data_IF_240470047328
#
_entry.id   IF_240470047328
#
_cell.length_a   1.000
_cell.length_b   1.000
_cell.length_c   1.000
_cell.angle_alpha   90.00
_cell.angle_beta   90.00
_cell.angle_gamma   90.00
#
_symmetry.space_group_name_H-M   'P 1'
#
loop_
_entity.id
_entity.type
_entity.pdbx_description
1 polymer ?
#
# COMPACT_ATOMS: atom_id res chain seq x y z
N UNK A 1 17.92 8.40 1.51
CA UNK A 1 18.40 8.08 2.43
C UNK A 1 18.79 8.89 3.66
N UNK A 2 19.52 10.38 2.92
CA UNK A 2 20.08 11.57 3.76
C UNK A 2 18.94 12.05 4.64
N UNK A 3 17.58 11.74 3.99
CA UNK A 3 16.17 11.99 5.10
C UNK A 3 16.46 11.04 6.65
N UNK A 4 16.58 10.04 6.04
CA UNK A 4 16.17 8.82 7.31
C UNK A 4 17.80 8.91 8.21
N UNK A 5 18.91 9.04 7.54
CA UNK A 5 20.13 9.67 8.22
C UNK A 5 20.03 10.63 8.94
N UNK A 6 19.40 11.97 8.43
CA UNK A 6 19.15 12.79 9.10
C UNK A 6 17.96 12.81 10.49
N UNK A 7 17.31 11.66 10.68
CA UNK A 7 16.49 11.55 11.71
C UNK A 7 17.06 11.08 12.76
N UNK A 8 18.08 10.07 12.26
CA UNK A 8 18.73 8.85 13.58
C UNK A 8 19.36 10.55 14.29
N UNK A 9 19.51 9.87 15.49
CA UNK A 9 20.49 10.57 16.22
C UNK A 9 22.14 10.85 15.94
N UNK A 10 22.54 9.35 15.28
CA UNK A 10 23.88 9.07 14.64
C UNK A 10 24.03 9.75 13.27
N UNK A 11 23.38 10.08 12.70
CA UNK A 11 23.71 11.03 11.33
C UNK A 11 23.79 10.17 10.62
N UNK A 12 25.20 10.61 10.42
CA UNK A 12 26.21 10.21 8.81
C UNK A 12 26.35 8.18 9.07
N UNK A 13 26.69 8.03 10.41
CA UNK A 13 27.22 6.94 10.97
C UNK A 13 26.11 5.91 11.66
N UNK A 14 24.87 6.14 11.34
CA UNK A 14 23.70 5.16 11.40
C UNK A 14 23.71 4.23 10.18
N UNK A 15 24.37 2.85 11.06
CA UNK A 15 23.48 1.66 10.61
C UNK A 15 22.37 1.59 9.78
N UNK A 16 21.54 1.53 8.58
CA UNK A 16 20.72 1.25 8.19
C UNK A 16 20.68 0.13 6.85
N UNK A 17 19.62 -0.83 7.33
CA UNK A 17 19.54 -2.07 6.70
C UNK A 17 18.13 -2.50 6.04
N UNK A 18 17.84 -2.68 4.55
CA UNK A 18 16.32 -3.33 4.70
C UNK A 18 16.06 -5.01 4.62
N UNK A 19 15.20 -4.83 5.43
CA UNK A 19 14.17 -6.00 6.08
C UNK A 19 13.34 -7.04 5.20
N UNK A 20 13.34 -7.79 4.29
CA UNK A 20 12.91 -8.08 3.24
C UNK A 20 12.26 -9.64 3.97
N UNK A 21 11.11 -10.04 3.65
CA UNK A 21 10.54 -11.61 3.85
C UNK A 21 11.38 -12.78 3.72
N UNK A 22 12.43 -12.42 2.49
CA UNK A 22 13.06 -13.63 2.08
C UNK A 22 12.75 -13.70 0.80
N UNK A 23 13.38 -14.84 -0.03
CA UNK A 23 13.74 -15.21 -1.71
C UNK A 23 12.32 -15.81 -1.68
N UNK A 24 11.43 -16.01 -1.07
CA UNK A 24 10.18 -17.33 -1.34
C UNK A 24 8.90 -15.80 -2.28
N UNK A 25 9.48 -13.79 -1.32
CA UNK A 25 8.24 -13.09 -2.12
C UNK A 25 8.81 -13.01 -3.51
N UNK A 26 7.51 -12.44 -3.98
CA UNK A 26 7.73 -12.14 -5.20
C UNK A 26 8.55 -11.03 -6.10
N UNK A 27 8.50 -10.19 -5.04
CA UNK A 27 9.53 -8.50 -5.40
C UNK A 27 10.87 -9.06 -4.67
N UNK A 28 11.98 -9.82 -4.08
CA UNK A 28 13.14 -10.48 -3.58
C UNK A 28 13.77 -9.24 -4.52
N UNK A 29 13.45 -9.73 -5.91
CA UNK A 29 14.85 -9.43 -6.73
C UNK A 29 14.74 -7.66 -6.21
N UNK A 30 13.66 -7.15 -6.38
CA UNK A 30 13.61 -5.39 -6.06
C UNK A 30 13.94 -5.21 -4.72
N UNK A 31 13.87 -5.77 -3.49
CA UNK A 31 14.43 -5.65 -2.51
C UNK A 31 15.92 -5.71 -2.71
N UNK A 32 16.78 -6.74 -3.11
CA UNK A 32 18.01 -7.02 -3.01
C UNK A 32 18.47 -6.01 -4.62
N UNK A 33 18.00 -5.89 -5.18
CA UNK A 33 18.91 -4.71 -5.84
C UNK A 33 18.62 -3.16 -5.36
N UNK A 34 17.63 -3.01 -4.61
CA UNK A 34 17.57 -1.74 -3.87
C UNK A 34 18.46 -1.24 -2.71
N UNK A 35 18.46 -2.90 -2.01
CA UNK A 35 19.52 -2.51 -1.08
C UNK A 35 20.81 -2.82 -1.61
N UNK A 36 21.19 -3.38 -2.85
CA UNK A 36 22.86 -3.05 -2.91
C UNK A 36 22.82 -1.42 -3.91
N UNK A 37 21.59 -0.99 -4.10
CA UNK A 37 21.75 0.31 -5.36
C UNK A 37 22.06 1.76 -4.10
N UNK A 38 20.95 1.44 -2.81
CA UNK A 38 21.12 1.94 -1.51
C UNK A 38 22.73 2.02 -0.81
N UNK A 39 23.13 1.23 -0.99
CA UNK A 39 24.46 0.58 0.33
C UNK A 39 23.68 0.02 1.17
N UNK A 40 22.33 -0.58 1.58
CA UNK A 40 22.20 -1.22 2.63
C UNK A 40 22.17 -2.71 3.06
N UNK A 41 22.08 -3.04 4.15
CA UNK A 41 22.58 -4.56 4.49
C UNK A 41 21.28 -5.43 4.44
N UNK A 42 20.82 -6.13 3.12
CA UNK A 42 19.87 -6.95 3.01
C UNK A 42 19.59 -8.03 4.54
N UNK A 43 18.39 -7.74 5.35
CA UNK A 43 18.42 -8.91 6.29
C UNK A 43 17.26 -9.08 6.34
N UNK A 44 17.01 -10.29 6.83
CA UNK A 44 15.50 -11.37 6.97
C UNK A 44 15.11 -11.15 9.02
N UNK A 45 14.22 -11.16 9.38
CA UNK A 45 14.50 -11.10 10.51
C UNK A 45 14.83 -12.27 11.44
N UNK A 46 14.94 -13.29 10.83
CA UNK A 46 15.67 -14.14 11.67
C UNK A 46 17.87 -13.77 11.42
N UNK A 47 18.03 -12.51 11.01
CA UNK A 47 19.16 -12.16 11.02
C UNK A 47 19.31 -10.99 12.52
N UNK A 48 18.20 -10.74 12.78
CA UNK A 48 18.29 -9.58 13.30
C UNK A 48 17.92 -9.86 15.01
N UNK A 49 17.70 -9.27 16.25
CA UNK A 49 17.67 -9.26 17.73
C UNK A 49 17.01 -7.78 18.19
N UNK A 50 16.20 -7.80 18.78
CA UNK A 50 16.24 -6.74 19.82
C UNK A 50 16.77 -6.90 21.16
N UNK A 51 17.42 -6.67 21.96
CA UNK A 51 17.85 -6.52 23.46
C UNK A 51 18.26 -5.35 24.09
N UNK A 52 17.99 -5.13 24.88
CA UNK A 52 17.18 -3.66 25.78
C UNK A 52 16.81 -2.75 25.04
N UNK A 53 15.41 -2.75 24.59
CA UNK A 53 15.13 -1.77 23.44
C UNK A 53 16.03 -1.94 22.38
N UNK A 54 16.93 -2.19 22.03
CA UNK A 54 17.65 -1.99 21.07
C UNK A 54 18.02 -2.71 19.47
N UNK A 55 17.71 -2.58 18.62
CA UNK A 55 17.66 -3.83 17.36
C UNK A 55 18.99 -3.66 16.94
N UNK A 56 19.62 -5.16 16.57
CA UNK A 56 20.97 -5.64 16.38
C UNK A 56 20.86 -6.51 15.01
N UNK A 57 21.56 -6.59 14.60
CA UNK A 57 22.31 -7.63 13.14
C UNK A 57 23.14 -8.63 14.33
N UNK A 58 22.62 -9.89 13.97
CA UNK A 58 24.01 -11.33 14.58
C UNK A 58 24.84 -10.90 13.39
N UNK A 59 26.56 -10.94 13.69
CA UNK A 59 27.33 -11.31 13.08
C UNK A 59 27.97 -12.48 13.67
N UNK A 60 29.17 -12.99 13.13
CA UNK A 60 29.95 -14.05 13.71
C UNK A 60 30.63 -13.76 14.89
N UNK A 61 30.69 -11.71 14.34
CA UNK A 61 31.96 -10.83 15.22
C UNK A 61 31.20 -10.37 16.90
N UNK A 62 30.03 -10.89 16.87
CA UNK A 62 28.99 -10.16 17.69
C UNK A 62 27.86 -9.52 17.40
N UNK A 63 26.90 -8.76 17.82
CA UNK A 63 26.10 -8.18 17.89
C UNK A 63 26.60 -6.78 17.25
N UNK A 64 26.32 -6.00 15.75
CA UNK A 64 26.25 -4.59 15.46
C UNK A 64 24.67 -4.07 15.73
N UNK A 65 25.02 -2.81 16.17
CA UNK A 65 23.50 -2.56 15.66
C UNK A 65 22.81 -1.64 15.02
N UNK A 66 21.70 -1.79 14.59
CA UNK A 66 20.99 -1.26 13.70
C UNK A 66 20.02 0.45 14.27
N UNK A 67 19.72 1.31 13.43
CA UNK A 67 19.63 2.38 13.76
C UNK A 67 18.40 2.62 13.06
N UNK A 68 18.23 2.00 11.91
CA UNK A 68 17.13 2.38 10.62
C UNK A 68 16.88 1.14 9.80
N UNK A 69 15.64 0.97 9.61
CA UNK A 69 15.23 -0.17 8.73
C UNK A 69 14.46 0.49 7.47
N UNK A 70 14.18 0.20 6.66
CA UNK A 70 13.52 0.36 5.41
C UNK A 70 13.25 -1.13 5.06
N UNK A 71 12.12 -1.27 5.74
CA UNK A 71 10.86 -2.22 5.36
C UNK A 71 10.80 -2.56 4.67
N UNK A 72 10.17 -4.09 4.16
CA UNK A 72 9.48 -4.99 3.07
C UNK A 72 8.65 -5.98 3.36
N UNK A 73 8.60 -5.94 4.71
CA UNK A 73 7.62 -6.44 5.05
C UNK A 73 6.49 -5.66 5.87
N UNK A 74 5.28 -6.35 5.44
CA UNK A 74 3.81 -5.91 5.92
C UNK A 74 3.40 -5.65 7.85
N UNK A 75 2.88 -5.03 7.97
CA UNK A 75 2.80 -4.71 9.41
C UNK A 75 2.40 -5.14 10.46
N UNK A 76 1.86 -6.19 9.66
CA UNK A 76 1.08 -7.44 11.15
C UNK A 76 2.44 -8.62 10.98
N UNK A 77 3.12 -8.65 10.39
CA UNK A 77 4.13 -9.78 10.71
C UNK A 77 5.22 -9.33 10.91
N UNK A 78 5.12 -8.00 11.44
CA UNK A 78 6.86 -7.07 11.40
C UNK A 78 7.16 -7.84 13.25
N UNK A 79 6.47 -7.91 14.39
CA UNK A 79 6.44 -8.58 15.88
C UNK A 79 5.50 -9.51 15.92
N UNK A 80 6.08 -10.49 16.09
CA UNK A 80 4.98 -11.94 16.54
C UNK A 80 5.23 -11.66 18.10
N UNK A 81 5.68 -10.60 18.74
CA UNK A 81 4.74 -10.60 19.97
C UNK A 81 3.66 -9.47 20.33
N UNK A 82 3.70 -8.77 19.45
CA UNK A 82 2.52 -7.54 19.69
C UNK A 82 1.74 -8.06 18.53
N UNK A 83 1.90 -8.29 17.34
CA UNK A 83 1.41 -8.57 16.13
C UNK A 83 0.70 -9.91 15.96
N UNK A 84 1.19 -10.93 14.84
CA UNK A 84 1.13 -12.06 14.42
C UNK A 84 1.78 -12.68 14.80
N UNK A 85 1.55 -13.79 15.75
CA UNK A 85 2.14 -14.60 16.37
C UNK A 85 2.81 -15.70 16.16
N UNK A 86 2.08 -16.58 14.95
CA UNK A 86 2.66 -17.26 13.95
C UNK A 86 3.58 -16.95 13.37
N UNK A 87 4.03 -15.34 13.12
CA UNK A 87 4.65 -14.30 11.88
C UNK A 87 6.30 -15.23 12.23
N UNK A 88 6.92 -15.73 11.49
CA UNK A 88 8.19 -16.32 11.32
C UNK A 88 9.24 -14.85 10.24
N UNK A 89 9.06 -14.23 9.93
CA UNK A 89 9.34 -13.23 9.00
C UNK A 89 9.62 -11.55 9.87
N UNK A 90 8.81 -11.41 10.99
CA UNK A 90 9.39 -10.32 11.79
C UNK A 90 10.91 -10.91 12.75
N UNK A 91 11.02 -9.26 13.79
CA UNK A 91 11.68 -9.54 14.26
C UNK A 91 11.11 -8.80 16.24
N UNK A 92 11.14 -10.47 17.10
CA UNK A 92 10.48 -10.32 18.20
C UNK A 92 10.71 -8.89 19.11
N UNK A 93 10.20 -8.05 19.94
CA UNK A 93 10.40 -6.79 19.79
C UNK A 93 10.29 -5.65 19.32
N UNK A 94 10.33 -6.31 18.20
CA UNK A 94 10.41 -4.95 16.90
C UNK A 94 9.99 -3.65 17.60
N UNK A 95 8.33 -4.00 17.51
CA UNK A 95 7.49 -2.49 17.93
C UNK A 95 7.89 -1.75 19.66
N UNK A 96 8.28 -2.93 20.52
CA UNK A 96 9.46 -1.90 21.16
C UNK A 96 10.28 -1.23 21.04
N UNK A 97 11.41 -1.28 20.41
CA UNK A 97 12.32 -0.90 19.86
C UNK A 97 12.10 0.37 19.50
N UNK A 98 11.02 0.40 18.34
CA UNK A 98 10.55 1.60 17.84
C UNK A 98 9.78 2.67 18.59
N UNK A 99 9.28 2.07 19.60
CA UNK A 99 8.42 3.11 20.68
C UNK A 99 9.51 3.36 21.51
N UNK A 100 10.53 2.91 21.81
CA UNK A 100 11.61 3.15 22.49
C UNK A 100 12.48 4.30 21.63
N UNK A 101 12.34 4.54 20.60
CA UNK A 101 12.95 5.67 19.96
C UNK A 101 14.30 4.95 19.17
N UNK A 102 14.50 3.67 19.40
CA UNK A 102 16.32 3.55 19.07
C UNK A 102 16.32 2.74 18.13
N UNK A 103 15.26 2.57 17.07
CA UNK A 103 15.10 2.05 15.52
C UNK A 103 13.98 3.05 14.84
N UNK A 104 14.67 4.07 13.53
CA UNK A 104 13.73 4.04 12.52
C UNK A 104 13.08 2.90 11.89
N UNK A 105 12.03 2.99 11.35
CA UNK A 105 11.48 2.55 11.02
C UNK A 105 10.66 2.79 9.54
N UNK A 106 11.33 2.91 8.18
CA UNK A 106 10.67 3.38 7.06
C UNK A 106 9.68 1.89 5.91
N UNK A 107 8.86 2.30 5.63
CA UNK A 107 7.32 3.32 6.07
C UNK A 107 7.08 2.76 7.58
N UNK A 108 6.38 3.55 8.67
CA UNK A 108 6.55 3.46 10.04
C UNK A 108 5.33 2.37 9.95
N UNK A 109 5.17 1.28 11.06
CA UNK A 109 3.92 0.76 10.57
C UNK A 109 2.86 1.39 11.34
N UNK A 110 1.69 1.05 10.92
CA UNK A 110 0.38 1.49 10.77
C UNK A 110 0.14 2.52 10.05
N UNK A 111 0.88 2.66 9.06
CA UNK A 111 0.73 3.92 7.56
C UNK A 111 -0.37 3.22 6.22
N UNK A 112 -0.41 1.57 6.66
CA UNK A 112 -1.07 1.29 5.42
C UNK A 112 -2.52 1.85 5.57
N UNK A 113 -3.07 2.17 6.31
CA UNK A 113 -4.57 2.80 6.69
C UNK A 113 -4.18 4.22 5.80
N UNK A 114 -3.18 4.70 5.25
CA UNK A 114 -3.03 5.79 4.51
C UNK A 114 -3.61 5.88 2.60
N UNK A 115 -3.47 4.13 2.70
CA UNK A 115 -3.82 3.77 1.21
C UNK A 115 -5.31 3.58 0.81
N UNK A 116 -6.07 3.55 2.42
CA UNK A 116 -7.73 3.67 2.28
C UNK A 116 -8.05 4.14 0.57
N UNK A 117 -9.01 4.05 0.18
CA UNK A 117 -9.62 5.01 -1.09
C UNK A 117 -10.44 6.07 -0.18
N UNK A 118 -10.95 5.49 1.10
CA UNK A 118 -12.15 6.23 1.23
C UNK A 118 -11.33 8.59 1.65
N UNK A 119 -9.67 7.84 2.26
CA UNK A 119 -9.14 9.13 2.19
C UNK A 119 -8.99 10.21 1.13
N UNK A 120 -9.01 9.86 0.13
CA UNK A 120 -9.30 10.29 -1.38
C UNK A 120 -10.44 11.66 -1.13
N UNK A 121 -11.86 11.42 -0.65
CA UNK A 121 -13.18 12.49 0.04
C UNK A 121 -12.30 13.15 1.03
N UNK A 122 -11.55 13.39 1.78
CA UNK A 122 -11.13 14.22 3.09
C UNK A 122 -9.82 14.91 2.75
N UNK A 123 -9.03 14.63 1.89
CA UNK A 123 -7.85 14.95 1.03
C UNK A 123 -7.45 16.03 0.89
N UNK A 124 -8.59 17.14 0.48
CA UNK A 124 -8.43 18.91 0.53
C UNK A 124 -8.77 19.34 1.72
N UNK A 125 -9.53 18.87 2.70
CA UNK A 125 -9.73 19.31 4.00
C UNK A 125 -8.56 19.23 4.65
N UNK A 126 -7.57 17.62 4.59
CA UNK A 126 -6.44 17.70 5.40
C UNK A 126 -5.39 18.44 4.92
N UNK A 127 -5.16 18.78 3.38
CA UNK A 127 -4.38 19.53 2.30
C UNK A 127 -4.67 21.09 3.07
N UNK A 128 -5.57 21.56 3.81
CA UNK A 128 -5.76 22.86 3.99
C UNK A 128 -5.56 22.85 5.70
N UNK A 129 -5.57 21.89 6.29
CA UNK A 129 -5.59 21.77 7.89
C UNK A 129 -3.89 22.07 8.41
N UNK A 130 -3.60 20.96 7.20
CA UNK A 130 -2.04 20.15 7.81
C UNK A 130 -0.83 20.77 6.95
N UNK A 131 -0.98 21.37 5.89
CA UNK A 131 -0.27 21.97 5.34
C UNK A 131 -0.63 23.61 4.61
N UNK A 132 -1.39 24.12 4.96
CA UNK A 132 -1.80 24.96 4.87
C UNK A 132 -2.16 25.71 3.67
N UNK A 133 -1.92 24.78 2.43
CA UNK A 133 -2.40 24.81 1.10
C UNK A 133 -3.02 23.93 0.48
N UNK A 134 -3.99 24.37 -0.71
CA UNK A 134 -5.09 23.86 -1.52
C UNK A 134 -4.04 22.18 -2.35
N UNK A 135 -4.90 21.42 -2.18
CA UNK A 135 -4.31 20.37 -3.21
C UNK A 135 -4.12 20.95 -4.78
N UNK A 136 -3.01 20.86 -4.53
CA UNK A 136 -2.65 21.01 -6.10
C UNK A 136 -2.26 20.27 -7.03
N UNK A 137 -2.93 18.87 -6.68
CA UNK A 137 -3.08 17.50 -7.62
C UNK A 137 -4.54 17.33 -7.19
N UNK A 138 -6.03 17.88 -7.78
CA UNK A 138 -7.04 17.51 -7.42
C UNK A 138 -7.39 15.95 -7.20
N UNK A 139 -7.73 15.58 -5.88
CA UNK A 139 -8.30 14.43 -5.62
C UNK A 139 -9.76 14.00 -6.25
N UNK A 140 -9.75 12.73 -6.44
CA UNK A 140 -10.70 12.34 -7.57
C UNK A 140 -12.03 12.51 -6.13
N UNK A 141 -13.14 13.02 -6.87
CA UNK A 141 -14.49 12.84 -6.12
C UNK A 141 -14.91 11.54 -5.55
N UNK A 142 -15.24 10.95 -3.93
CA UNK A 142 -14.68 9.90 -3.53
C UNK A 142 -15.69 10.09 -2.38
N UNK A 143 -16.87 9.22 -2.20
CA UNK A 143 -17.50 9.12 -1.28
C UNK A 143 -17.32 7.70 -0.11
N UNK A 144 -16.70 8.23 1.02
CA UNK A 144 -17.11 7.11 2.06
C UNK A 144 -18.44 7.00 2.57
N UNK A 145 -18.44 5.01 2.11
CA UNK A 145 -19.83 5.29 2.66
C UNK A 145 -20.44 4.90 4.05
N UNK A 146 -19.57 4.90 4.83
CA UNK A 146 -19.38 5.17 6.30
C UNK A 146 -20.04 6.47 6.77
N UNK A 147 -19.85 7.29 6.00
CA UNK A 147 -20.69 8.39 6.50
C UNK A 147 -22.11 8.62 5.66
N UNK A 148 -23.54 8.95 6.33
CA UNK A 148 -24.37 8.79 6.17
C UNK A 148 -24.90 9.83 4.86
N UNK A 149 -24.55 10.73 4.59
CA UNK A 149 -24.54 11.74 3.64
C UNK A 149 -23.63 11.42 2.55
N UNK A 150 -22.74 10.86 2.81
CA UNK A 150 -21.65 10.59 1.29
C UNK A 150 -22.33 9.16 0.69
N UNK A 151 -22.55 8.57 1.34
CA UNK A 151 -23.42 7.21 1.25
C UNK A 151 -24.86 7.37 0.41
N UNK A 152 -25.77 8.95 0.95
CA UNK A 152 -27.10 8.94 0.18
C UNK A 152 -26.79 9.38 -1.32
N UNK A 153 -25.65 9.92 -1.32
CA UNK A 153 -25.17 10.64 -2.88
C UNK A 153 -24.23 9.67 -3.86
N UNK A 154 -23.36 8.82 -2.75
CA UNK A 154 -22.62 7.63 -3.63
C UNK A 154 -24.36 6.94 -4.45
N UNK A 155 -25.16 6.24 -3.49
CA UNK A 155 -26.04 5.23 -4.03
C UNK A 155 -26.84 5.94 -5.34
N UNK A 156 -26.79 6.89 -5.32
CA UNK A 156 -27.44 7.61 -6.21
C UNK A 156 -26.30 7.73 -7.79
N UNK A 157 -25.24 7.71 -7.63
CA UNK A 157 -24.26 8.00 -8.43
C UNK A 157 -23.70 6.31 -9.22
N UNK A 158 -24.42 5.12 -8.37
CA UNK A 158 -23.40 3.97 -8.34
C UNK A 158 -23.00 3.70 -10.01
N UNK A 159 -24.36 3.74 -11.11
CA UNK A 159 -24.16 3.52 -11.89
C UNK A 159 -23.08 4.09 -13.06
N UNK A 160 -22.46 5.58 -12.79
CA UNK A 160 -21.41 6.31 -13.35
C UNK A 160 -20.25 6.59 -12.69
N UNK A 161 -20.03 5.07 -11.39
CA UNK A 161 -19.21 5.39 -10.42
C UNK A 161 -18.12 3.95 -10.31
N UNK A 162 -17.30 3.91 -9.97
CA UNK A 162 -16.23 2.85 -9.12
C UNK A 162 -16.75 2.79 -7.97
N UNK A 163 -16.93 1.37 -7.52
CA UNK A 163 -17.21 0.88 -6.58
C UNK A 163 -15.78 0.03 -5.52
N UNK A 164 -15.37 0.92 -4.74
CA UNK A 164 -14.06 0.00 -4.17
C UNK A 164 -14.07 -0.69 -2.68
N UNK A 165 -13.49 -1.51 -2.23
CA UNK A 165 -13.14 -2.05 -0.84
C UNK A 165 -12.37 -0.22 -0.24
N UNK A 166 -13.10 0.05 0.97
CA UNK A 166 -12.66 0.76 1.76
C UNK A 166 -11.51 0.50 2.07
N UNK A 167 -10.78 -0.79 2.63
CA UNK A 167 -9.71 -1.50 3.48
C UNK A 167 -9.01 -3.13 2.27
N UNK A 168 -8.17 -2.24 1.45
CA UNK A 168 -7.90 -2.84 0.42
C UNK A 168 -6.78 -3.79 1.30
N UNK A 169 -6.91 -5.21 1.01
CA UNK A 169 -5.63 -6.18 1.85
C UNK A 169 -5.92 -5.88 3.10
N UNK A 170 -6.76 -5.97 3.93
CA UNK A 170 -6.77 -6.02 5.56
C UNK A 170 -7.52 -7.37 5.75
N UNK A 171 -6.83 -8.55 6.88
CA UNK A 171 -7.32 -9.66 6.83
C UNK A 171 -8.85 -9.47 7.86
N UNK A 172 -8.93 -8.37 8.38
CA UNK A 172 -10.60 -8.32 9.23
C UNK A 172 -11.39 -7.31 8.52
N UNK A 173 -11.28 -6.79 7.50
CA UNK A 173 -12.04 -5.99 6.61
C UNK A 173 -12.48 -6.79 5.41
N UNK A 174 -13.59 -7.02 4.75
CA UNK A 174 -14.42 -7.32 3.89
C UNK A 174 -13.33 -6.54 2.17
N UNK A 175 -12.58 -7.47 1.88
CA UNK A 175 -12.21 -7.12 0.44
C UNK A 175 -12.80 -7.45 -1.01
N UNK A 176 -13.18 -6.66 -1.69
CA UNK A 176 -13.24 -7.56 -3.31
C UNK A 176 -12.66 -6.67 -4.03
N UNK A 177 -12.55 -7.10 -5.63
CA UNK A 177 -12.40 -6.61 -6.59
C UNK A 177 -13.02 -5.11 -6.77
N UNK A 178 -12.24 -3.93 -7.23
CA UNK A 178 -13.24 -3.00 -7.55
C UNK A 178 -14.22 -2.99 -8.90
N UNK A 179 -15.40 -2.59 -8.52
CA UNK A 179 -16.59 -2.85 -9.68
C UNK A 179 -16.93 -1.39 -10.56
N UNK A 180 -16.97 -1.46 -11.57
CA UNK A 180 -17.14 -0.11 -12.57
C UNK A 180 -19.18 -0.23 -12.75
N UNK A 181 -19.76 0.76 -11.97
CA UNK A 181 -21.19 0.59 -12.27
C UNK A 181 -21.50 0.90 -13.29
N UNK A 182 -20.60 2.03 -14.60
CA UNK A 182 -21.03 1.63 -15.79
C UNK A 182 -20.91 -0.03 -16.91
N UNK A 183 -20.65 -0.89 -15.91
CA UNK A 183 -20.81 -2.09 -17.02
C UNK A 183 -21.92 -3.06 -15.79
N UNK A 184 -22.02 -2.43 -15.31
CA UNK A 184 -23.80 -3.23 -14.15
C UNK A 184 -25.09 -2.92 -14.57
N UNK A 185 -25.84 -4.17 -14.86
CA UNK A 185 -27.12 -4.51 -15.13
C UNK A 185 -27.73 -3.58 -13.80
N UNK A 186 -29.13 -3.18 -13.90
CA UNK A 186 -29.57 -2.45 -12.29
C UNK A 186 -29.72 -3.48 -11.85
N UNK A 187 -29.93 -4.57 -12.25
CA UNK A 187 -30.37 -6.01 -10.86
C UNK A 187 -29.03 -5.76 -10.01
N UNK A 188 -27.65 -5.79 -10.68
CA UNK A 188 -26.46 -5.92 -10.17
C UNK A 188 -26.29 -4.51 -9.40
N UNK A 189 -26.61 -3.21 -9.57
CA UNK A 189 -26.38 -1.99 -9.24
C UNK A 189 -27.12 -2.40 -7.95
N UNK A 190 -28.52 -2.94 -8.13
CA UNK A 190 -29.31 -2.96 -6.73
C UNK A 190 -29.03 -3.93 -5.46
N UNK A 191 -27.91 -5.15 -6.13
CA UNK A 191 -27.32 -5.90 -5.41
C UNK A 191 -26.28 -5.03 -4.60
N UNK A 192 -25.50 -4.06 -5.52
CA UNK A 192 -24.59 -3.91 -4.87
C UNK A 192 -24.67 -2.27 -3.82
N UNK A 193 -26.02 -1.35 -3.87
CA UNK A 193 -26.41 -0.59 -3.54
C UNK A 193 -26.96 -1.18 -1.98
N UNK A 194 -27.63 -2.64 -2.21
CA UNK A 194 -27.90 -3.17 -0.67
C UNK A 194 -26.74 -3.64 0.13
N UNK A 195 -25.91 -4.01 -0.57
CA UNK A 195 -24.20 -4.75 0.24
C UNK A 195 -24.07 -2.99 1.15
N UNK A 196 -24.01 -2.40 0.11
CA UNK A 196 -23.28 -0.90 0.53
C UNK A 196 -24.33 -0.40 2.06
N UNK A 197 -25.55 -0.41 1.82
CA UNK A 197 -26.45 -0.35 3.23
C UNK A 197 -25.92 -1.35 4.17
N UNK A 198 -25.77 -2.55 3.76
CA UNK A 198 -25.45 -3.63 5.28
C UNK A 198 -24.29 -3.00 5.85
N UNK A 199 -23.11 -2.81 5.26
CA UNK A 199 -21.72 -2.47 5.43
C UNK A 199 -20.97 -1.05 5.15
N UNK A 200 -21.75 -0.06 5.49
CA UNK A 200 -21.61 0.97 4.83
C UNK A 200 -19.99 1.46 5.02
N UNK A 201 -19.03 1.11 6.03
CA UNK A 201 -17.67 1.70 6.24
C UNK A 201 -16.98 1.09 5.35
N UNK A 202 -17.68 -0.62 4.68
CA UNK A 202 -16.59 -1.08 3.96
C UNK A 202 -16.60 -0.69 2.82
N UNK A 203 -16.86 -0.04 1.98
CA UNK A 203 -17.06 0.74 0.75
C UNK A 203 -16.72 2.25 0.58
N UNK A 204 -16.23 2.22 -0.29
CA UNK A 204 -15.74 3.50 -1.52
C UNK A 204 -16.22 3.69 -2.39
N UNK A 205 -17.08 4.65 -3.05
CA UNK A 205 -17.16 5.16 -4.00
C UNK A 205 -16.43 6.02 -4.70
N UNK A 206 -16.25 6.05 -5.64
CA UNK A 206 -15.40 7.03 -6.89
C UNK A 206 -15.93 7.08 -7.84
N UNK A 207 -16.04 8.64 -8.57
CA UNK A 207 -16.53 8.87 -9.76
C UNK A 207 -15.38 8.34 -10.78
N UNK A 208 -16.13 7.41 -11.84
CA UNK A 208 -15.07 6.81 -12.74
C UNK A 208 -14.76 7.59 -13.82
N UNK A 209 -13.45 8.15 -13.55
CA UNK A 209 -12.23 8.96 -14.78
C UNK A 209 -11.68 8.06 -15.97
N UNK A 210 -11.99 8.21 -17.21
CA UNK A 210 -11.18 7.13 -18.02
C UNK A 210 -10.38 7.55 -17.93
N UNK A 211 -9.12 6.53 -18.30
CA UNK A 211 -7.43 6.44 -18.49
C UNK A 211 -7.11 6.82 -19.74
N UNK A 212 -6.61 7.88 -19.72
CA UNK A 212 -5.71 8.47 -20.73
C UNK A 212 -5.17 6.81 -21.52
N UNK A 213 -5.19 7.23 -22.49
CA UNK A 213 -4.83 5.90 -24.19
C UNK A 213 -3.52 6.35 -24.64
N UNK A 214 -2.47 5.28 -24.75
CA UNK A 214 -1.44 5.54 -25.65
C UNK A 214 -1.23 4.49 -26.21
N UNK A 215 -0.65 4.50 -28.12
CA UNK A 215 -1.04 3.88 -29.02
C UNK A 215 0.43 2.89 -28.78
N UNK A 216 -0.28 1.84 -28.53
CA UNK A 216 0.40 0.41 -28.11
C UNK A 216 0.32 -0.42 -29.48
N UNK A 217 1.73 -1.26 -29.64
CA UNK A 217 2.06 -2.03 -30.66
C UNK A 217 1.51 -3.49 -30.00
N UNK A 218 0.62 -4.08 -30.51
CA UNK A 218 -0.11 -5.22 -30.62
C UNK A 218 0.56 -6.54 -31.01
N UNK A 219 1.47 -7.28 -31.27
CA UNK A 219 1.84 -8.47 -31.75
C UNK A 219 0.61 -9.43 -32.00
N UNK A 220 0.74 -10.18 -33.39
CA UNK A 220 -0.44 -11.16 -33.78
C UNK A 220 -0.33 -12.37 -32.43
N UNK A 221 0.43 -12.65 -32.23
CA UNK A 221 0.16 -13.48 -30.78
C UNK A 221 -0.83 -12.93 -29.79
N UNK A 222 -0.80 -12.02 -28.95
CA UNK A 222 -1.71 -11.17 -28.36
C UNK A 222 -2.24 -10.60 -28.75
N UNK A 223 -2.77 -10.42 -30.19
CA UNK A 223 -4.30 -9.57 -31.02
C UNK A 223 -5.38 -11.02 -30.69
N UNK A 224 -4.79 -12.54 -30.50
CA UNK A 224 -5.44 -13.40 -31.05
C UNK A 224 -6.18 -14.08 -29.67
N UNK A 225 -5.36 -14.01 -28.33
CA UNK A 225 -5.46 -14.23 -27.03
C UNK A 225 -6.63 -12.85 -26.93
N UNK A 226 -7.02 -11.86 -27.34
CA UNK A 226 -7.76 -10.78 -26.76
C UNK A 226 -9.01 -10.63 -28.21
N UNK A 227 -8.92 -11.78 -28.62
CA UNK A 227 -10.17 -11.74 -29.92
C UNK A 227 -10.25 -10.36 -30.54
N UNK A 228 -8.85 -9.74 -31.14
CA UNK A 228 -8.70 -9.24 -31.96
C UNK A 228 -8.49 -9.33 -33.21
N UNK A 229 -8.53 -8.30 -34.56
CA UNK A 229 -8.68 -9.11 -35.64
C UNK A 229 -7.23 -9.67 -36.05
N UNK A 230 -6.96 -10.97 -36.62
CA UNK A 230 -5.26 -11.10 -37.22
C UNK A 230 -4.43 -10.35 -37.59
N UNK A 231 -2.98 -10.14 -37.17
CA UNK A 231 -2.02 -9.28 -37.32
C UNK A 231 -1.41 -8.43 -36.21
N UNK A 232 -0.03 -8.01 -36.40
CA UNK A 232 0.28 -7.26 -35.34
C UNK A 232 -0.46 -6.04 -35.80
N UNK A 233 -1.15 -4.85 -34.92
CA UNK A 233 -1.35 -3.57 -35.14
C UNK A 233 -0.92 -2.96 -34.00
N UNK A 234 -1.18 -1.39 -34.24
CA UNK A 234 -1.24 -0.15 -33.14
C UNK A 234 -2.71 -0.15 -32.61
N UNK A 235 -2.91 -0.33 -31.32
CA UNK A 235 -3.85 0.10 -30.89
C UNK A 235 -3.91 1.24 -29.70
N UNK A 236 -5.20 1.91 -29.56
CA UNK A 236 -4.91 2.53 -27.98
C UNK A 236 -5.22 1.70 -26.62
N UNK A 237 -4.19 1.78 -25.95
CA UNK A 237 -4.67 0.84 -24.64
C UNK A 237 -4.99 2.07 -23.11
N UNK A 238 -5.04 1.85 -22.53
CA UNK A 238 -4.97 2.58 -21.52
C UNK A 238 -3.91 2.20 -20.69
N UNK A 239 -3.18 3.48 -20.40
CA UNK A 239 -1.81 3.31 -19.83
C UNK A 239 -2.52 3.52 -18.81
N UNK A 240 -1.59 2.06 -17.67
CA UNK A 240 -1.49 2.24 -16.35
C UNK A 240 0.01 2.84 -16.24
N UNK A 241 0.59 3.81 -15.61
CA UNK A 241 1.62 3.95 -14.93
C UNK A 241 1.54 2.80 -13.85
N UNK A 242 2.17 1.41 -14.17
CA UNK A 242 2.82 0.66 -13.47
C UNK A 242 4.15 1.12 -12.40
#
# INVERSE_FOLDING_TARGET
>A
MDSLRSMSPLGMDAHLALLTPGPYNETYFEHAFLARYLGLTLVEGGDLLVRDECLYLKTLKGLVPIHGLLKRVDDQYLDPLELRADSTLGVPGLLQAIRAGNVLVANAPGTAFLESPALLGFLPALAEKLLGEPLKLPALATWWCGERGAMEEALQNLSTSAIKPTYPGSDIHASFDGVLGNKLKQQALDEWAGRIMRHPEEHTVQVHTPLSQMPTWVNASKAQEAGLEPGSQMLARSVMLR
#
